data_IF_823452233494
#
_entry.id   IF_823452233494
#
_cell.length_a   1.000
_cell.length_b   1.000
_cell.length_c   1.000
_cell.angle_alpha   90.00
_cell.angle_beta   90.00
_cell.angle_gamma   90.00
#
_symmetry.space_group_name_H-M   'P 1'
#
loop_
_entity.id
_entity.type
_entity.pdbx_description
1 polymer ?
#
# COMPACT_ATOMS: atom_id res chain seq x y z
N UNK A 1 5.42 7.28 -18.37
CA UNK A 1 6.27 8.08 -18.32
C UNK A 1 6.90 8.18 -16.26
N UNK A 2 8.02 7.04 -16.27
CA UNK A 2 7.79 7.08 -14.98
C UNK A 2 8.31 7.98 -14.26
N UNK A 3 8.15 8.16 -12.99
CA UNK A 3 8.95 9.60 -11.82
C UNK A 3 10.27 9.24 -12.00
N UNK A 4 10.61 8.55 -12.89
CA UNK A 4 12.39 8.29 -12.86
C UNK A 4 12.60 9.02 -14.36
N UNK A 5 12.17 9.78 -14.78
CA UNK A 5 12.73 10.76 -15.82
C UNK A 5 13.72 11.79 -15.80
N UNK A 6 14.80 11.04 -15.29
CA UNK A 6 16.20 11.67 -15.21
C UNK A 6 17.00 10.46 -15.30
N UNK A 7 17.87 10.26 -16.53
CA UNK A 7 18.91 9.60 -16.05
C UNK A 7 19.89 10.12 -15.60
N UNK A 8 20.33 9.15 -14.16
CA UNK A 8 20.85 9.53 -12.71
C UNK A 8 19.73 9.15 -11.83
N UNK A 9 18.28 9.06 -12.01
CA UNK A 9 17.77 9.27 -10.51
C UNK A 9 17.76 7.68 -10.28
N UNK A 10 17.42 7.21 -11.01
CA UNK A 10 17.41 5.27 -10.99
C UNK A 10 18.73 4.78 -10.56
N UNK A 11 19.84 5.19 -10.90
CA UNK A 11 21.15 4.99 -10.21
C UNK A 11 21.25 5.10 -8.76
N UNK A 12 20.84 6.26 -8.39
CA UNK A 12 21.02 6.62 -7.56
C UNK A 12 19.86 5.95 -5.84
N UNK A 13 18.47 5.40 -6.69
CA UNK A 13 17.19 5.02 -5.97
C UNK A 13 17.88 3.56 -5.77
N UNK A 14 18.44 2.81 -7.29
CA UNK A 14 18.90 1.25 -7.17
C UNK A 14 20.24 1.00 -6.19
N UNK A 15 20.82 2.28 -5.77
CA UNK A 15 21.98 2.07 -4.52
C UNK A 15 21.39 2.31 -3.57
N UNK A 16 20.58 3.18 -3.02
CA UNK A 16 19.93 2.82 -1.73
C UNK A 16 19.55 1.96 -0.98
N UNK A 17 19.34 0.69 -1.67
CA UNK A 17 18.71 -0.81 -1.16
C UNK A 17 18.11 -0.57 -0.67
N UNK A 18 16.39 0.03 -1.09
CA UNK A 18 15.49 0.36 0.06
C UNK A 18 14.98 -0.61 0.98
N UNK A 19 15.63 -1.09 1.87
CA UNK A 19 14.96 -1.48 3.12
C UNK A 19 13.93 -0.88 3.55
N UNK A 20 12.65 -1.65 3.50
CA UNK A 20 11.29 -1.36 4.08
C UNK A 20 10.03 -1.44 3.25
N UNK A 21 9.19 -1.03 3.46
CA UNK A 21 7.63 -1.37 2.94
C UNK A 21 7.43 -0.67 1.53
N UNK A 22 7.13 -1.07 0.61
CA UNK A 22 6.44 -0.50 -0.63
C UNK A 22 5.14 -0.40 -0.51
N UNK A 23 4.49 0.20 -0.42
CA UNK A 23 3.03 0.16 -0.80
C UNK A 23 2.61 0.57 -2.39
N UNK A 24 2.01 -0.50 -3.13
CA UNK A 24 1.29 -0.26 -3.90
C UNK A 24 -0.10 0.07 -4.05
N UNK A 25 -0.63 1.13 -4.96
CA UNK A 25 -1.98 1.10 -4.72
C UNK A 25 -2.42 2.18 -5.85
N UNK A 26 -3.61 1.92 -6.44
CA UNK A 26 -4.59 2.82 -7.33
C UNK A 26 -5.16 4.23 -7.16
N UNK A 27 -5.22 5.05 -7.61
CA UNK A 27 -5.55 6.28 -7.59
C UNK A 27 -6.84 6.90 -8.75
N UNK A 28 -7.51 7.03 -9.00
CA UNK A 28 -8.59 7.24 -10.31
C UNK A 28 -8.75 9.13 -10.33
N UNK A 29 -8.06 9.35 -10.93
CA UNK A 29 -8.25 11.46 -10.91
C UNK A 29 -10.03 11.74 -12.06
N UNK A 30 -10.68 11.75 -10.82
CA UNK A 30 -11.98 11.57 -10.93
C UNK A 30 -12.79 12.23 -11.98
N UNK A 31 -12.39 13.58 -12.01
CA UNK A 31 -12.17 14.97 -13.35
C UNK A 31 -11.77 14.74 -14.65
N UNK A 32 -10.58 14.24 -14.68
CA UNK A 32 -10.00 13.63 -16.01
C UNK A 32 -10.74 13.30 -17.03
N UNK A 33 -11.64 12.56 -16.99
CA UNK A 33 -12.51 12.21 -17.77
C UNK A 33 -13.07 13.19 -19.12
N UNK A 34 -13.52 12.92 -20.51
CA UNK A 34 -13.92 14.13 -20.90
C UNK A 34 -14.91 13.23 -22.12
N UNK A 35 -16.35 14.00 -21.77
CA UNK A 35 -17.20 13.17 -22.41
C UNK A 35 -17.52 13.44 -23.98
N UNK A 36 -16.65 14.51 -24.45
CA UNK A 36 -16.67 15.31 -25.72
C UNK A 36 -15.82 13.88 -26.82
N UNK A 37 -15.08 13.81 -25.98
CA UNK A 37 -14.06 12.69 -27.10
C UNK A 37 -14.15 11.15 -26.54
N UNK A 38 -15.16 10.87 -25.58
CA UNK A 38 -15.42 9.50 -24.77
C UNK A 38 -14.16 9.16 -23.87
N UNK A 39 -13.26 10.39 -23.43
CA UNK A 39 -12.19 9.66 -22.45
C UNK A 39 -12.65 9.41 -21.55
N UNK A 40 -12.02 8.21 -20.74
CA UNK A 40 -12.25 7.95 -19.08
C UNK A 40 -11.63 8.64 -18.29
N UNK A 41 -11.87 8.76 -16.87
CA UNK A 41 -10.89 9.29 -16.11
C UNK A 41 -9.74 8.44 -16.27
N UNK A 42 -8.68 9.27 -16.16
CA UNK A 42 -7.21 8.87 -15.65
C UNK A 42 -7.21 7.93 -14.37
N UNK A 43 -6.77 6.66 -14.23
CA UNK A 43 -5.90 5.65 -13.16
C UNK A 43 -4.75 5.62 -13.37
N UNK A 44 -4.33 5.75 -11.91
CA UNK A 44 -2.50 6.17 -11.74
C UNK A 44 -2.70 4.85 -10.87
N UNK A 45 -1.52 4.00 -11.10
CA UNK A 45 -0.95 3.08 -9.93
C UNK A 45 -0.06 3.67 -9.37
N UNK A 46 0.35 3.76 -7.97
CA UNK A 46 1.00 4.44 -7.39
C UNK A 46 2.28 2.95 -6.81
N UNK A 47 3.40 3.77 -6.53
CA UNK A 47 4.75 3.11 -5.72
C UNK A 47 4.57 3.94 -4.18
N UNK A 48 4.44 3.62 -3.29
CA UNK A 48 5.11 4.38 -1.68
C UNK A 48 6.34 3.86 -1.20
N UNK A 49 7.13 4.33 -0.88
CA UNK A 49 8.00 4.19 -0.03
C UNK A 49 7.65 4.43 1.83
N UNK A 50 6.90 3.82 2.15
CA UNK A 50 6.38 3.83 3.23
C UNK A 50 6.85 4.51 4.42
N UNK A 51 8.47 4.30 4.92
CA UNK A 51 8.94 4.92 5.79
C UNK A 51 9.57 6.63 5.29
N UNK A 52 9.13 6.99 4.54
CA UNK A 52 9.62 8.35 3.70
C UNK A 52 8.04 9.17 3.64
N UNK A 53 7.18 8.32 3.15
CA UNK A 53 6.47 8.27 2.60
C UNK A 53 6.26 9.17 0.68
N UNK A 54 7.45 8.83 0.50
CA UNK A 54 7.66 9.37 -0.74
C UNK A 54 7.17 8.32 -2.35
N UNK A 55 6.37 8.84 -2.71
CA UNK A 55 6.30 8.42 -4.32
C UNK A 55 7.07 8.31 -5.37
N UNK A 56 7.65 7.29 -5.12
CA UNK A 56 9.26 6.28 -5.89
C UNK A 56 9.11 6.12 -7.38
N UNK A 57 7.85 5.73 -7.90
CA UNK A 57 7.25 5.38 -9.51
C UNK A 57 6.12 5.32 -9.01
N UNK A 58 5.16 6.34 -10.37
CA UNK A 58 4.11 6.00 -10.55
C UNK A 58 3.59 5.55 -12.43
N UNK A 59 2.66 4.64 -12.37
CA UNK A 59 2.39 4.52 -14.15
C UNK A 59 0.34 4.84 -14.58
N UNK A 60 0.56 5.51 -15.71
CA UNK A 60 -1.04 5.25 -15.94
C UNK A 60 -1.66 4.10 -16.51
N UNK A 61 -2.87 4.07 -16.20
CA UNK A 61 -3.18 2.95 -16.39
C UNK A 61 -5.24 3.95 -17.47
N UNK A 62 -5.46 3.08 -18.68
CA UNK A 62 -6.26 3.66 -19.42
C UNK A 62 -7.59 3.27 -18.80
N UNK A 63 -8.07 2.17 -17.85
CA UNK A 63 -8.90 1.50 -16.78
C UNK A 63 -8.15 0.82 -15.88
N UNK A 64 -9.44 1.09 -15.39
CA UNK A 64 -9.58 0.75 -13.51
C UNK A 64 -9.24 -1.13 -13.59
N UNK A 65 -9.77 -1.83 -14.60
CA UNK A 65 -9.53 -3.22 -15.10
C UNK A 65 -7.99 -3.71 -15.74
N UNK A 66 -7.20 -2.51 -16.39
CA UNK A 66 -5.75 -2.82 -16.32
C UNK A 66 -4.70 -2.55 -15.66
N UNK A 67 -5.16 -2.21 -14.09
CA UNK A 67 -4.57 -2.22 -12.99
C UNK A 67 -3.44 -3.48 -13.04
N UNK A 68 -3.90 -4.49 -13.04
CA UNK A 68 -2.95 -5.78 -13.17
C UNK A 68 -2.19 -5.95 -13.83
N UNK A 69 -2.38 -5.75 -15.33
CA UNK A 69 -1.48 -5.67 -15.94
C UNK A 69 -0.22 -3.97 -16.31
N UNK A 70 -0.16 -3.13 -15.34
CA UNK A 70 0.14 -1.80 -14.97
C UNK A 70 1.37 -2.62 -13.74
N UNK A 71 0.62 -2.91 -12.88
CA UNK A 71 1.65 -3.02 -12.06
C UNK A 71 3.10 -4.23 -11.70
N UNK A 72 2.57 -4.96 -12.96
CA UNK A 72 4.30 -5.64 -13.31
C UNK A 72 5.43 -4.36 -13.73
N UNK A 73 5.08 -3.43 -14.49
CA UNK A 73 5.60 -2.95 -15.28
C UNK A 73 5.99 -1.78 -14.57
N UNK A 74 5.27 -1.33 -13.62
CA UNK A 74 5.58 -0.48 -12.32
C UNK A 74 7.16 -1.35 -11.30
N UNK A 75 6.69 -2.34 -11.46
CA UNK A 75 7.92 -3.50 -10.48
C UNK A 75 8.72 -3.59 -11.18
N UNK A 76 9.10 -3.53 -12.36
CA UNK A 76 10.23 -3.70 -13.18
C UNK A 76 11.59 -2.50 -13.26
N UNK A 77 10.29 -1.09 -12.50
CA UNK A 77 11.07 -0.14 -12.07
C UNK A 77 12.10 -0.14 -11.05
N UNK A 78 11.69 -1.27 -9.91
CA UNK A 78 12.10 -1.01 -8.16
C UNK A 78 13.23 -1.98 -8.40
N UNK A 79 13.86 -1.86 -7.55
CA UNK A 79 15.15 -2.74 -6.85
C UNK A 79 14.22 -3.38 -5.54
N UNK A 80 13.52 -4.27 -5.71
CA UNK A 80 12.78 -5.02 -4.88
C UNK A 80 13.28 -5.73 -3.49
N UNK A 81 14.66 -5.94 -3.78
CA UNK A 81 15.91 -6.74 -2.77
C UNK A 81 15.50 -6.32 -1.52
N UNK A 82 15.12 -6.93 -0.39
CA UNK A 82 15.01 -7.08 1.00
C UNK A 82 13.83 -6.05 1.11
N UNK A 83 13.19 -5.77 -0.03
CA UNK A 83 11.79 -4.65 0.40
C UNK A 83 10.47 -5.35 0.60
N UNK A 84 9.25 -5.23 1.55
CA UNK A 84 7.87 -5.64 1.52
C UNK A 84 7.44 -4.88 0.79
N UNK A 85 6.66 -5.95 -0.42
CA UNK A 85 5.86 -5.46 -1.75
C UNK A 85 4.04 -5.06 -0.81
N UNK A 86 3.67 -4.36 -0.21
CA UNK A 86 2.41 -4.58 -0.07
C UNK A 86 1.10 -4.29 -1.12
N UNK A 87 0.35 -4.52 -1.31
CA UNK A 87 -0.79 -4.25 -2.12
C UNK A 87 -2.39 -4.64 -1.56
N UNK A 88 -3.36 -4.06 -2.08
CA UNK A 88 -4.41 -4.21 -1.87
C UNK A 88 -5.40 -6.00 -2.75
N UNK A 89 -6.61 -6.20 -2.41
CA UNK A 89 -6.31 -7.76 -3.12
C UNK A 89 -6.81 -7.31 -4.59
N UNK A 90 -7.10 -6.58 -5.50
CA UNK A 90 -7.15 -6.12 -6.73
C UNK A 90 -5.41 -6.89 -7.42
N UNK A 91 -4.60 -6.27 -6.94
CA UNK A 91 -3.29 -6.72 -7.00
C UNK A 91 -2.74 -8.13 -6.57
N UNK A 92 -3.23 -8.83 -5.76
CA UNK A 92 -3.77 -10.11 -5.46
C UNK A 92 -3.91 -11.44 -6.57
N UNK A 93 -2.20 -11.57 -7.10
CA UNK A 93 -2.13 -12.52 -8.18
C UNK A 93 -1.29 -13.01 -8.39
N UNK A 94 -1.05 -14.43 -8.43
CA UNK A 94 -0.03 -15.48 -8.25
C UNK A 94 1.70 -14.91 -8.90
N UNK A 95 1.22 -14.25 -10.72
CA UNK A 95 2.31 -13.99 -11.26
C UNK A 95 2.40 -12.57 -10.70
N UNK A 96 2.08 -11.77 -9.97
CA UNK A 96 2.80 -10.69 -9.26
C UNK A 96 3.83 -11.01 -7.97
N UNK A 97 3.24 -11.99 -7.14
CA UNK A 97 3.24 -12.34 -6.44
C UNK A 97 5.13 -13.29 -7.00
N UNK A 98 4.96 -13.94 -7.93
CA UNK A 98 6.22 -14.32 -8.76
C UNK A 98 7.39 -13.39 -8.56
N UNK A 99 6.59 -12.67 -9.78
CA UNK A 99 7.72 -11.67 -9.95
C UNK A 99 8.53 -11.12 -8.58
N UNK A 100 7.56 -10.74 -7.86
CA UNK A 100 8.28 -10.22 -6.95
C UNK A 100 9.33 -10.82 -5.92
N UNK A 101 9.27 -12.21 -6.12
CA UNK A 101 10.37 -12.91 -5.17
C UNK A 101 11.24 -13.04 -6.24
N UNK A 102 11.18 -13.10 -7.73
CA UNK A 102 11.92 -13.20 -8.72
C UNK A 102 13.03 -12.15 -8.79
N UNK A 103 12.50 -10.98 -8.48
CA UNK A 103 13.55 -10.02 -7.83
C UNK A 103 13.77 -9.48 -6.32
N UNK A 104 13.83 -10.73 -6.00
CA UNK A 104 14.85 -10.83 -4.54
C UNK A 104 13.44 -9.65 -3.33
N UNK A 105 12.17 -9.86 -3.57
CA UNK A 105 11.17 -8.73 -2.72
C UNK A 105 10.43 -9.96 -2.03
N UNK A 106 9.67 -9.49 -0.93
CA UNK A 106 8.67 -10.18 -0.30
C UNK A 106 7.27 -9.34 -0.40
N UNK A 107 6.46 -10.03 -0.23
CA UNK A 107 5.12 -9.61 -0.12
C UNK A 107 3.95 -9.74 0.33
N UNK A 108 3.18 -8.43 0.26
CA UNK A 108 1.99 -8.64 1.67
C UNK A 108 0.90 -7.95 0.94
N UNK A 109 -0.07 -9.16 0.49
CA UNK A 109 -1.24 -9.12 -0.03
C UNK A 109 -2.70 -8.97 0.68
N UNK A 110 -3.29 -8.06 0.58
CA UNK A 110 -5.05 -8.19 0.72
C UNK A 110 -5.75 -9.85 0.10
N UNK A 111 -6.44 -10.37 0.56
CA UNK A 111 -6.88 -11.33 0.34
C UNK A 111 -8.59 -11.38 0.24
N UNK A 112 -9.29 -11.89 -0.27
CA UNK A 112 -10.69 -11.27 -0.86
C UNK A 112 -11.25 -12.70 -1.77
N UNK A 113 -12.34 -12.46 -1.95
CA UNK A 113 -13.01 -13.24 -3.06
C UNK A 113 -12.43 -13.75 -4.30
N UNK A 114 -11.62 -12.16 -4.94
CA UNK A 114 -11.33 -12.67 -6.21
C UNK A 114 -10.39 -13.70 -6.11
N UNK A 115 -9.32 -14.29 -4.85
CA UNK A 115 -8.55 -15.20 -4.74
C UNK A 115 -9.75 -16.24 -3.62
N UNK A 116 -10.86 -16.88 -4.68
CA UNK A 116 -11.73 -17.48 -3.75
C UNK A 116 -11.34 -18.88 -2.95
N UNK A 117 -10.86 -19.97 -3.47
CA UNK A 117 -10.20 -21.01 -2.99
C UNK A 117 -9.37 -20.48 -1.74
N UNK A 118 -8.38 -19.81 -1.93
CA UNK A 118 -8.04 -19.43 -1.22
C UNK A 118 -7.89 -18.69 0.04
N UNK A 119 -9.24 -18.04 -0.52
CA UNK A 119 -9.67 -17.45 1.07
C UNK A 119 -10.42 -18.09 1.62
N UNK A 120 -11.10 -18.93 1.02
CA UNK A 120 -12.07 -20.13 1.94
C UNK A 120 -11.40 -20.75 2.91
N UNK A 121 -10.33 -21.24 2.03
CA UNK A 121 -9.21 -22.16 2.98
C UNK A 121 -8.64 -21.68 3.85
N UNK A 122 -8.64 -20.28 4.03
CA UNK A 122 -7.59 -19.60 5.01
C UNK A 122 -8.49 -19.35 6.18
N UNK A 123 -10.16 -18.60 5.63
CA UNK A 123 -11.09 -18.63 6.61
C UNK A 123 -11.24 -19.73 7.42
N UNK A 124 -11.08 -20.94 6.75
CA UNK A 124 -11.53 -22.11 7.61
C UNK A 124 -10.53 -22.60 8.29
N UNK A 125 -9.16 -22.40 8.07
CA UNK A 125 -7.72 -22.25 8.57
C UNK A 125 -7.68 -22.10 9.88
N UNK A 126 -7.99 -20.60 9.82
CA UNK A 126 -8.05 -19.37 11.16
C UNK A 126 -8.76 -20.60 12.22
N UNK A 127 -10.09 -20.51 11.94
CA UNK A 127 -11.37 -21.26 12.53
C UNK A 127 -11.04 -22.26 13.37
N UNK A 128 -10.39 -22.92 12.85
CA UNK A 128 -10.37 -24.75 13.13
C UNK A 128 -9.03 -23.95 14.18
N UNK A 129 -7.55 -23.24 13.65
CA UNK A 129 -6.61 -23.02 14.75
C UNK A 129 -7.14 -22.86 15.73
N UNK A 130 -8.20 -21.68 16.31
CA UNK A 130 -8.83 -21.06 17.19
C UNK A 130 -9.58 -22.02 17.51
N UNK A 131 -10.16 -23.01 17.04
CA UNK A 131 -10.68 -24.27 18.25
C UNK A 131 -10.57 -25.17 18.46
N UNK A 132 -9.30 -25.48 18.00
CA UNK A 132 -8.18 -26.81 18.49
C UNK A 132 -7.50 -26.26 19.65
N UNK A 133 -7.17 -24.69 19.56
CA UNK A 133 -6.28 -24.02 21.09
C UNK A 133 -7.46 -23.98 21.96
N UNK A 134 -8.09 -24.29 21.86
CA UNK A 134 -9.93 -23.94 22.95
C UNK A 134 -9.70 -25.57 23.05
N UNK A 135 -9.92 -26.61 22.70
CA UNK A 135 -10.08 -27.61 22.83
C UNK A 135 -8.87 -28.53 23.51
N UNK A 136 -7.94 -28.34 23.59
CA UNK A 136 -6.90 -28.91 24.48
C UNK A 136 -6.57 -30.56 23.74
N UNK A 137 -6.39 -31.05 22.75
CA UNK A 137 -6.97 -32.52 21.99
C UNK A 137 -5.54 -32.55 21.89
N UNK A 138 -4.74 -34.03 22.30
CA UNK A 138 -3.36 -34.52 22.42
C UNK A 138 -2.69 -34.51 21.14
N UNK A 139 -3.49 -35.07 19.99
CA UNK A 139 -3.24 -36.16 18.92
C UNK A 139 -3.07 -35.06 17.88
N UNK A 140 -3.71 -34.13 17.53
CA UNK A 140 -3.57 -33.04 16.30
C UNK A 140 -2.49 -31.59 16.50
N UNK A 141 -1.32 -31.64 16.01
CA UNK A 141 -0.51 -30.59 16.35
C UNK A 141 -1.28 -29.50 15.24
N UNK A 142 -2.22 -28.14 16.07
CA UNK A 142 -3.00 -26.90 15.29
C UNK A 142 -1.43 -26.52 14.29
N UNK A 143 -1.75 -25.81 13.75
CA UNK A 143 -0.84 -24.82 12.71
C UNK A 143 -0.65 -23.85 14.01
N UNK A 144 0.82 -23.31 14.09
CA UNK A 144 0.91 -22.57 14.95
C UNK A 144 0.53 -20.81 14.78
N UNK A 145 -0.35 -20.67 15.79
CA UNK A 145 -1.09 -19.59 15.68
C UNK A 145 -0.91 -18.10 16.75
N UNK A 146 -0.13 -17.19 16.33
CA UNK A 146 0.17 -16.34 17.27
C UNK A 146 -0.59 -14.93 16.86
N UNK A 147 -0.96 -14.57 18.30
CA UNK A 147 -1.69 -13.18 17.94
C UNK A 147 -0.96 -11.68 18.59
N UNK A 148 -1.41 -10.72 18.11
CA UNK A 148 -0.66 -9.64 18.87
C UNK A 148 -2.08 -8.59 18.97
N UNK A 149 -2.81 -7.55 19.68
CA UNK A 149 -3.60 -7.06 19.84
C UNK A 149 -2.98 -5.22 20.80
N UNK A 150 -3.14 -4.40 19.51
CA UNK A 150 -2.83 -3.28 19.77
C UNK A 150 -4.31 -2.53 19.68
N UNK A 151 -4.39 -1.53 20.81
CA UNK A 151 -5.62 -0.82 20.87
C UNK A 151 -5.49 0.97 20.86
N UNK A 152 -5.79 1.41 20.23
CA UNK A 152 -5.98 3.10 19.93
C UNK A 152 -6.85 3.89 19.96
N UNK A 153 -6.84 5.25 20.38
CA UNK A 153 -7.74 6.00 21.18
C UNK A 153 -7.40 7.11 20.56
N UNK A 154 -8.48 7.89 19.78
CA UNK A 154 -8.45 9.06 18.76
C UNK A 154 -9.55 9.62 18.17
N UNK A 155 -10.37 11.05 17.83
CA UNK A 155 -11.33 11.45 17.39
C UNK A 155 -12.77 10.76 17.59
N UNK A 156 -12.81 10.69 19.24
CA UNK A 156 -13.64 10.31 19.81
C UNK A 156 -14.19 8.67 19.45
N UNK A 157 -13.25 7.74 18.93
CA UNK A 157 -13.43 6.37 19.09
C UNK A 157 -11.92 5.57 19.62
N UNK A 158 -12.85 4.38 19.61
CA UNK A 158 -11.52 3.30 20.59
C UNK A 158 -11.53 2.45 19.43
N UNK A 159 -10.04 1.83 18.89
CA UNK A 159 -9.91 1.07 17.73
C UNK A 159 -9.15 -0.36 18.60
N UNK A 160 -9.91 -1.23 18.44
CA UNK A 160 -9.13 -2.29 18.82
C UNK A 160 -8.35 -3.48 17.94
N UNK A 161 -7.18 -3.35 17.30
CA UNK A 161 -6.85 -4.41 16.21
C UNK A 161 -5.80 -5.61 17.03
N UNK A 162 -6.38 -6.75 16.23
CA UNK A 162 -5.96 -7.98 16.43
C UNK A 162 -5.03 -8.62 15.55
N UNK A 163 -4.07 -8.30 15.09
CA UNK A 163 -3.41 -9.80 14.15
C UNK A 163 -3.30 -10.67 14.80
N UNK A 164 -3.36 -12.21 13.44
CA UNK A 164 -3.20 -13.19 14.29
C UNK A 164 -2.52 -14.03 12.85
N UNK A 165 -1.08 -14.16 12.98
CA UNK A 165 -0.60 -15.18 12.32
C UNK A 165 -0.52 -16.73 12.36
N UNK A 166 -0.70 -17.08 11.10
CA UNK A 166 -0.85 -18.75 10.94
C UNK A 166 0.33 -18.98 10.29
N UNK A 167 1.13 -19.55 10.59
CA UNK A 167 2.30 -20.88 10.02
C UNK A 167 1.97 -22.28 10.05
N UNK A 168 2.82 -23.03 8.85
CA UNK A 168 2.66 -24.65 8.94
C UNK A 168 1.18 -24.95 8.04
N UNK A 169 0.77 -23.97 7.47
CA UNK A 169 -0.66 -24.67 6.95
C UNK A 169 -1.05 -25.06 5.68
N UNK A 170 0.42 -25.78 5.09
CA UNK A 170 0.45 -25.97 3.49
C UNK A 170 -0.99 -27.24 3.85
N UNK A 171 -0.51 -28.04 4.61
CA UNK A 171 -1.72 -29.18 5.08
C UNK A 171 -2.99 -28.67 5.02
N UNK A 172 -3.53 -27.79 5.68
CA UNK A 172 -4.98 -27.10 5.71
C UNK A 172 -5.32 -25.96 4.26
N UNK A 173 -4.49 -25.01 3.73
CA UNK A 173 -5.02 -24.54 2.50
C UNK A 173 -3.97 -25.05 1.12
N UNK A 174 -4.37 -26.11 0.79
CA UNK A 174 -3.83 -26.44 -0.40
C UNK A 174 -3.57 -25.80 -1.87
N UNK A 175 -4.53 -24.92 -1.68
CA UNK A 175 -4.88 -23.63 -2.60
C UNK A 175 -3.12 -22.64 -2.23
N UNK A 176 -2.40 -22.68 -1.56
CA UNK A 176 -1.17 -21.95 -1.23
C UNK A 176 -0.64 -22.69 -1.63
N UNK A 177 0.08 -23.62 -2.25
CA UNK A 177 0.75 -24.02 -2.93
C UNK A 177 1.07 -23.14 -4.42
N UNK A 178 0.25 -22.77 -4.71
CA UNK A 178 0.78 -21.83 -6.61
C UNK A 178 0.95 -20.57 -5.54
N UNK A 179 1.27 -20.03 -4.36
CA UNK A 179 1.95 -18.68 -4.66
C UNK A 179 3.16 -18.77 -3.68
N UNK A 180 4.23 -18.38 -4.54
CA UNK A 180 5.46 -18.32 -4.71
C UNK A 180 6.25 -17.75 -3.42
N UNK A 181 6.65 -18.82 -2.56
CA UNK A 181 7.25 -18.35 -1.43
C UNK A 181 6.07 -18.07 0.15
N UNK A 182 5.10 -18.41 -0.13
CA UNK A 182 3.74 -17.97 0.84
C UNK A 182 4.41 -18.43 2.21
N UNK A 183 4.80 -17.73 3.15
CA UNK A 183 5.20 -18.33 4.41
C UNK A 183 3.86 -18.45 5.20
N UNK A 184 3.28 -17.16 5.45
CA UNK A 184 2.30 -16.79 6.79
C UNK A 184 0.90 -16.50 5.78
N UNK A 185 -0.05 -16.72 7.27
CA UNK A 185 -1.16 -15.86 6.51
C UNK A 185 -1.33 -15.19 7.48
N UNK A 186 -2.67 -14.07 7.51
CA UNK A 186 -2.74 -13.20 8.47
C UNK A 186 -4.24 -12.89 8.52
N UNK A 187 -4.79 -12.43 9.55
CA UNK A 187 -6.03 -12.18 9.79
C UNK A 187 -5.79 -11.05 10.54
N UNK A 188 -6.38 -9.46 10.28
CA UNK A 188 -6.31 -8.26 10.95
C UNK A 188 -7.54 -7.99 11.69
N UNK A 189 -8.06 -8.65 12.57
CA UNK A 189 -9.45 -8.38 13.18
C UNK A 189 -9.75 -6.58 13.71
N UNK A 190 -10.17 -5.86 13.50
CA UNK A 190 -10.37 -4.52 13.55
C UNK A 190 -12.09 -3.95 14.57
N UNK A 191 -11.76 -3.69 15.58
CA UNK A 191 -13.35 -3.85 16.22
C UNK A 191 -13.27 -2.29 16.80
N UNK A 192 -14.40 -1.23 16.49
CA UNK A 192 -13.71 0.46 16.41
C UNK A 192 -15.77 0.58 17.42
N UNK A 193 -15.42 0.73 18.09
CA UNK A 193 -15.98 1.74 19.03
C UNK A 193 -16.17 3.09 19.17
N UNK A 194 -17.55 4.18 18.89
CA UNK A 194 -18.01 4.81 18.94
C UNK A 194 -18.01 5.36 20.26
N UNK A 195 -16.84 6.60 21.15
CA UNK A 195 -17.31 6.41 22.20
C UNK A 195 -19.00 7.52 22.93
N UNK A 196 -18.96 8.20 21.13
CA UNK A 196 -20.68 8.95 21.80
C UNK A 196 -21.45 8.30 21.91
N UNK A 197 -21.52 7.42 20.38
CA UNK A 197 -23.08 6.87 19.80
C UNK A 197 -23.48 5.23 20.71
N UNK A 198 -21.52 4.88 21.51
CA UNK A 198 -21.62 3.36 21.57
C UNK A 198 -21.71 2.34 20.40
N UNK A 199 -21.49 2.86 19.54
CA UNK A 199 -21.66 1.50 18.30
C UNK A 199 -20.88 0.78 18.09
N UNK A 200 -20.57 -0.15 18.35
CA UNK A 200 -19.71 -1.17 17.76
C UNK A 200 -19.91 -1.45 16.06
N UNK A 201 -18.27 -1.75 15.57
CA UNK A 201 -18.34 -2.72 14.23
C UNK A 201 -16.88 -3.62 14.65
N UNK A 202 -17.12 -4.34 13.70
CA UNK A 202 -15.78 -5.46 14.46
C UNK A 202 -16.35 -5.93 12.51
N UNK A 203 -14.58 -5.97 12.08
CA UNK A 203 -14.27 -6.15 10.24
C UNK A 203 -12.98 -7.41 10.85
N UNK A 204 -13.25 -8.37 9.69
CA UNK A 204 -11.88 -9.06 9.83
C UNK A 204 -11.32 -9.35 7.66
N UNK A 205 -10.05 -9.00 8.36
CA UNK A 205 -9.61 -8.85 6.49
C UNK A 205 -8.44 -9.80 6.93
N UNK A 206 -7.95 -10.45 5.78
CA UNK A 206 -6.95 -11.39 5.37
C UNK A 206 -6.09 -11.23 4.77
N UNK A 207 -4.50 -11.62 4.69
CA UNK A 207 -3.81 -11.30 4.66
C UNK A 207 -2.48 -12.60 3.82
N UNK A 208 -1.47 -12.78 2.71
CA UNK A 208 -1.04 -13.40 2.37
C UNK A 208 0.34 -13.11 2.65
N UNK A 209 1.46 -13.28 3.04
CA UNK A 209 3.08 -13.00 2.83
C UNK A 209 3.90 -14.00 2.60
N UNK A 210 5.12 -13.58 1.92
CA UNK A 210 6.01 -14.43 1.51
C UNK A 210 6.72 -13.85 2.70
N UNK A 211 7.40 -13.08 3.53
CA UNK A 211 7.90 -12.73 4.59
C UNK A 211 7.23 -13.38 5.69
N UNK A 212 8.21 -14.03 6.78
CA UNK A 212 8.05 -14.58 7.99
C UNK A 212 7.98 -13.45 8.83
N UNK A 213 6.47 -12.68 8.88
CA UNK A 213 6.30 -11.75 9.47
C UNK A 213 5.79 -12.06 11.06
N UNK A 214 6.28 -11.38 12.27
CA UNK A 214 5.40 -12.56 13.40
C UNK A 214 3.86 -11.42 13.23
N UNK A 215 3.25 -11.49 14.49
CA UNK A 215 2.03 -10.37 14.19
C UNK A 215 2.38 -9.31 14.45
N UNK A 216 2.79 -8.79 15.56
CA UNK A 216 3.04 -7.53 15.70
C UNK A 216 3.68 -6.53 14.57
N UNK A 217 4.98 -7.39 13.44
CA UNK A 217 4.91 -6.68 11.86
C UNK A 217 4.01 -6.68 11.14
N UNK A 218 3.15 -7.83 11.35
CA UNK A 218 2.15 -7.98 10.50
C UNK A 218 0.92 -7.33 10.28
N UNK A 219 0.38 -6.42 11.65
CA UNK A 219 0.11 -5.16 12.34
C UNK A 219 0.45 -3.89 11.70
N UNK A 220 1.64 -3.89 11.72
CA UNK A 220 2.94 -2.66 11.31
C UNK A 220 2.21 -2.76 10.28
N UNK A 221 3.10 -3.62 9.24
CA UNK A 221 2.93 -3.22 7.68
C UNK A 221 1.23 -3.50 6.93
N UNK A 222 0.54 -3.84 7.67
CA UNK A 222 -1.29 -3.51 7.33
C UNK A 222 -0.88 -2.07 7.64
N UNK A 223 -0.78 -1.88 8.76
CA UNK A 223 -1.47 0.00 8.49
C UNK A 223 -0.14 0.86 8.09
N UNK A 224 1.02 0.46 7.39
CA UNK A 224 1.84 1.09 6.82
C UNK A 224 1.33 1.08 5.16
N UNK A 225 0.62 -0.08 4.31
CA UNK A 225 0.25 -0.14 3.75
C UNK A 225 -1.16 1.19 3.55
N UNK A 226 -1.59 1.10 4.24
CA UNK A 226 -3.13 2.36 4.61
C UNK A 226 -2.56 3.65 4.63
N UNK A 227 -1.05 3.68 4.70
CA UNK A 227 -0.67 5.51 4.73
C UNK A 227 -0.70 5.93 3.32
N UNK A 228 -0.84 5.09 1.86
CA UNK A 228 -0.89 5.17 0.44
C UNK A 228 -2.32 6.10 0.75
N UNK A 229 -3.37 5.57 1.40
CA UNK A 229 -4.48 6.38 1.27
C UNK A 229 -4.80 8.08 2.31
N UNK A 230 -4.70 7.54 3.37
CA UNK A 230 -4.27 8.68 4.57
C UNK A 230 -3.33 9.92 4.16
N UNK A 231 -2.24 9.74 3.31
CA UNK A 231 -0.91 10.20 3.46
C UNK A 231 -0.72 11.23 2.18
N UNK A 232 -0.94 9.84 0.91
CA UNK A 232 -0.55 10.40 -0.13
C UNK A 232 -2.17 11.05 -1.03
N UNK A 233 -3.21 9.67 -0.94
CA UNK A 233 -4.33 10.13 -1.46
C UNK A 233 -5.13 11.70 -1.36
N UNK A 234 -5.58 11.20 0.27
CA UNK A 234 -6.04 12.10 0.78
C UNK A 234 -5.50 13.61 0.52
N UNK A 235 -4.39 14.02 0.29
CA UNK A 235 -3.38 14.87 0.61
C UNK A 235 -3.43 15.20 -1.01
N UNK A 236 -3.26 14.67 -1.61
CA UNK A 236 -3.55 14.67 -3.33
C UNK A 236 -5.06 15.64 -3.62
N UNK A 237 -6.04 14.68 -2.86
CA UNK A 237 -7.37 15.28 -3.15
C UNK A 237 -7.57 16.95 -2.25
N UNK A 238 -7.46 16.42 -0.72
CA UNK A 238 -7.71 17.64 -0.11
C UNK A 238 -6.56 18.98 -0.16
N UNK A 239 -5.55 19.01 -0.39
CA UNK A 239 -4.35 19.85 -0.23
C UNK A 239 -3.84 20.30 -1.47
N UNK A 240 -4.04 19.56 -2.29
CA UNK A 240 -3.64 19.74 -4.10
C UNK A 240 -4.57 19.74 -4.91
N UNK A 241 -6.30 19.42 -4.30
CA UNK A 241 -7.13 19.71 -5.08
C UNK A 241 -7.32 18.57 -6.69
N UNK A 242 -6.52 17.80 -6.30
CA UNK A 242 -6.50 16.96 -7.64
C UNK A 242 -7.92 16.50 -8.12
N UNK A 243 -8.86 16.01 -7.33
CA UNK A 243 -9.87 15.41 -7.86
C UNK A 243 -10.43 16.97 -8.80
N UNK A 244 -10.23 18.24 -8.11
CA UNK A 244 -11.17 18.81 -8.43
C UNK A 244 -10.59 19.44 -10.21
N UNK A 245 -9.10 18.76 -10.59
CA UNK A 245 -9.03 18.89 -11.52
C UNK A 245 -9.43 18.51 -13.28
N UNK A 246 -9.77 19.33 -13.85
CA UNK A 246 -10.29 19.20 -15.42
C UNK A 246 -9.24 19.61 -16.29
N UNK A 247 -8.26 18.98 -16.16
CA UNK A 247 -7.02 18.91 -17.32
C UNK A 247 -7.28 17.74 -17.96
N UNK A 248 -7.27 17.90 -18.69
CA UNK A 248 -7.75 16.72 -19.96
C UNK A 248 -7.34 16.75 -21.74
N UNK A 249 -6.61 17.74 -21.85
CA UNK A 249 -6.22 17.97 -23.12
C UNK A 249 -4.48 16.86 -23.34
N UNK A 250 -4.39 15.94 -24.42
CA UNK A 250 -3.46 14.60 -24.57
C UNK A 250 -3.06 14.04 -22.86
N UNK A 251 -1.92 14.20 -22.88
CA UNK A 251 -1.07 13.66 -21.57
C UNK A 251 -1.11 14.28 -20.36
N UNK A 252 -1.63 15.60 -20.37
CA UNK A 252 -1.40 16.48 -19.87
C UNK A 252 -2.00 16.60 -18.29
N UNK A 253 -3.05 15.31 -18.02
CA UNK A 253 -3.51 15.40 -16.60
C UNK A 253 -2.27 13.75 -16.01
N UNK A 254 -1.77 13.52 -16.73
CA UNK A 254 -1.00 12.30 -16.13
C UNK A 254 0.34 13.36 -15.87
N UNK A 255 0.90 13.91 -16.68
CA UNK A 255 1.81 15.08 -16.51
C UNK A 255 1.89 15.83 -15.64
N UNK A 256 0.84 16.39 -15.12
CA UNK A 256 -0.01 17.08 -13.72
C UNK A 256 0.39 16.04 -12.75
N UNK A 257 -0.10 14.72 -13.00
CA UNK A 257 0.07 13.86 -11.63
C UNK A 257 1.81 13.58 -11.12
N UNK A 258 2.31 13.67 -12.33
CA UNK A 258 4.17 13.31 -12.08
C UNK A 258 4.14 14.75 -11.11
N UNK A 259 4.36 16.01 -12.00
CA UNK A 259 4.70 17.12 -10.97
C UNK A 259 3.81 17.30 -9.92
N UNK A 260 2.87 16.89 -9.46
CA UNK A 260 2.22 16.86 -7.96
C UNK A 260 3.11 15.89 -6.95
N UNK A 261 3.25 14.94 -7.26
CA UNK A 261 4.26 13.58 -6.88
C UNK A 261 5.16 13.98 -6.29
N UNK A 262 5.62 14.87 -7.33
CA UNK A 262 7.48 15.22 -7.20
C UNK A 262 6.94 16.67 -6.29
N UNK A 263 6.56 17.30 -6.26
CA UNK A 263 6.37 18.55 -5.87
C UNK A 263 5.95 18.51 -3.91
N UNK A 264 5.20 17.04 -4.11
CA UNK A 264 4.87 16.79 -2.79
C UNK A 264 5.63 16.31 -2.11
N UNK A 265 6.72 15.17 -2.85
CA UNK A 265 8.01 14.75 -2.40
C UNK A 265 8.99 15.57 -1.40
N UNK A 266 9.49 16.73 -2.41
CA UNK A 266 9.99 17.70 -1.74
C UNK A 266 9.29 18.45 -1.12
N UNK A 267 8.26 19.27 -0.84
CA UNK A 267 7.72 19.16 0.18
C UNK A 267 7.62 18.65 1.99
N UNK A 268 7.64 17.37 1.60
CA UNK A 268 7.60 16.34 2.50
C UNK A 268 9.34 16.53 3.25
N UNK A 269 10.20 16.53 2.39
CA UNK A 269 11.92 16.70 2.88
C UNK A 269 12.45 17.73 2.98
N UNK A 270 11.42 19.21 2.55
CA UNK A 270 11.89 19.95 2.99
C UNK A 270 11.54 20.23 4.95
N UNK A 271 12.71 20.46 5.32
CA UNK A 271 13.09 20.61 7.24
C UNK A 271 13.30 21.92 7.25
N UNK A 272 13.17 22.90 6.59
CA UNK A 272 13.73 24.07 6.79
C UNK A 272 11.99 25.44 7.51
N UNK A 273 11.10 25.19 7.78
CA UNK A 273 9.98 25.48 8.67
C UNK A 273 8.95 24.53 8.96
N UNK A 274 8.56 24.60 9.95
CA UNK A 274 7.81 24.09 10.87
C UNK A 274 6.41 24.20 10.31
N UNK A 275 5.95 24.61 9.45
CA UNK A 275 4.97 24.80 8.67
C UNK A 275 4.68 23.27 7.66
N UNK A 276 2.95 22.94 8.43
CA UNK A 276 2.49 21.70 7.32
C UNK A 276 2.08 22.07 5.03
N UNK A 277 2.23 21.17 4.72
CA UNK A 277 1.95 20.87 3.61
C UNK A 277 1.42 22.20 2.98
N UNK A 278 0.27 22.01 2.90
CA UNK A 278 -0.56 23.51 2.97
C UNK A 278 -0.12 24.82 3.13
N UNK A 279 0.40 25.34 4.12
CA UNK A 279 1.35 26.22 4.64
C UNK A 279 2.56 26.47 3.64
N UNK A 280 3.35 25.71 3.63
CA UNK A 280 4.67 25.77 2.58
C UNK A 280 4.54 26.19 1.49
N UNK A 281 3.32 25.54 0.93
CA UNK A 281 3.37 26.27 -0.70
C UNK A 281 3.48 27.61 -0.80
N UNK A 282 2.64 28.17 -0.61
CA UNK A 282 2.85 29.87 -0.43
C UNK A 282 4.31 30.38 0.01
N UNK A 283 5.07 29.78 0.77
CA UNK A 283 6.25 30.43 0.42
C UNK A 283 7.12 29.64 -0.33
N UNK A 284 7.32 28.66 -0.93
CA UNK A 284 8.04 28.14 -1.61
C UNK A 284 7.24 28.84 -2.77
N UNK A 285 6.73 29.64 -3.03
CA UNK A 285 6.08 30.64 -4.60
C UNK A 285 6.28 31.68 -4.39
N UNK A 286 6.04 32.57 -3.52
CA UNK A 286 6.71 33.83 -2.85
C UNK A 286 7.70 34.35 -2.84
N UNK A 287 9.14 33.42 -2.54
CA UNK A 287 10.12 33.53 -2.70
C UNK A 287 11.32 32.73 -3.00
N UNK A 288 12.09 33.29 -3.75
CA UNK A 288 13.27 32.87 -4.77
C UNK A 288 14.30 31.89 -3.47
N UNK A 289 14.52 32.40 -2.54
CA UNK A 289 15.21 31.50 -1.81
C UNK A 289 14.82 30.48 -1.17
N UNK A 290 13.68 30.14 -0.53
CA UNK A 290 13.39 29.25 -0.35
C UNK A 290 13.25 27.84 -1.33
N UNK A 291 12.89 28.10 -2.62
CA UNK A 291 12.92 27.46 -3.50
C UNK A 291 14.66 27.23 -4.64
N UNK A 292 15.30 28.42 -3.94
CA UNK A 292 16.77 27.55 -4.30
C UNK A 292 17.19 26.46 -3.11
N UNK A 293 16.83 26.82 -2.38
CA UNK A 293 17.06 25.70 -1.19
C UNK A 293 16.43 24.42 -0.98
N UNK A 294 14.92 24.17 -1.68
CA UNK A 294 14.27 23.17 -2.22
C UNK A 294 15.54 22.45 -3.26
N UNK A 295 15.79 22.67 -3.88
CA UNK A 295 16.03 22.19 -5.64
C UNK A 295 17.59 21.83 -5.21
N UNK A 296 18.45 22.61 -3.83
CA UNK A 296 19.76 22.33 -3.80
C UNK A 296 19.41 20.57 -2.32
N UNK A 297 18.36 21.21 -1.73
CA UNK A 297 18.29 19.72 -1.19
C UNK A 297 17.83 18.53 -1.81
N UNK A 298 17.15 18.50 -2.87
CA UNK A 298 16.45 17.22 -3.70
C UNK A 298 17.78 17.03 -4.69
N UNK A 299 18.83 17.29 -4.55
CA UNK A 299 20.01 17.16 -5.76
C UNK A 299 20.87 16.74 -4.80
#
# INVERSE_FOLDING_TARGET
>A
MALLCGVGASDTFLALGLKGQIAVDDQTHRRSHDHSTAKKALHMVHALWCESELVIAQEPTEQKSNEIKVIPELLRLLDLRGALVSMDAMGTQVKIAQQIRAQGGDYLMGLKGNQSALHTQTQAAFREAQDLRRRTIDEVTPPALTSHTEVDKGHGRLETRTASVLQDFAAWVPAAQRWSGLSRLIAIEATREDLITGKVSTETRYYISSRALTAEAANRAVRAHWKVENSLHHRLDVTINQDACRTRRGNAAENLGVIRHFALNILRNYKGDAYSVPRRRPTTTSSPRPQTRLVARAS
#
